data_IF_422059664261
#
_entry.id   IF_422059664261
#
_cell.length_a   1.000
_cell.length_b   1.000
_cell.length_c   1.000
_cell.angle_alpha   90.00
_cell.angle_beta   90.00
_cell.angle_gamma   90.00
#
_symmetry.space_group_name_H-M   'P 1'
#
loop_
_entity.id
_entity.type
_entity.pdbx_description
1 polymer ?
#
# COMPACT_ATOMS: atom_id res chain seq x y z
N UNK A 1 -31.94 16.28 22.74
CA UNK A 1 -31.08 15.08 22.49
C UNK A 1 -30.62 14.13 21.51
N UNK A 2 -31.99 13.55 21.29
CA UNK A 2 -31.86 12.66 20.12
C UNK A 2 -31.53 13.64 18.54
N UNK A 3 -31.85 14.47 18.33
CA UNK A 3 -31.87 15.91 16.99
C UNK A 3 -30.34 16.05 17.15
N UNK A 4 -29.78 16.48 18.50
CA UNK A 4 -28.56 16.97 18.13
C UNK A 4 -27.97 15.55 17.83
N UNK A 5 -27.82 14.14 18.14
CA UNK A 5 -27.07 13.02 17.97
C UNK A 5 -27.33 13.30 16.57
N UNK A 6 -28.83 12.94 15.99
CA UNK A 6 -28.74 12.96 14.95
C UNK A 6 -28.55 13.89 13.44
N UNK A 7 -28.13 15.16 13.54
CA UNK A 7 -27.36 16.41 13.28
C UNK A 7 -25.51 16.35 13.34
N UNK A 8 -25.38 15.64 14.55
CA UNK A 8 -23.97 15.35 14.69
C UNK A 8 -23.50 14.43 13.56
N UNK A 9 -24.34 13.36 13.27
CA UNK A 9 -24.11 12.31 11.99
C UNK A 9 -23.77 12.73 11.21
N UNK A 10 -24.84 13.35 10.66
CA UNK A 10 -24.65 14.42 9.16
C UNK A 10 -23.34 15.03 8.90
N UNK A 11 -22.78 15.72 9.95
CA UNK A 11 -21.27 16.26 10.05
C UNK A 11 -20.23 15.25 10.07
N UNK A 12 -20.44 14.60 10.86
CA UNK A 12 -19.16 13.44 10.54
C UNK A 12 -18.96 12.54 9.39
N UNK A 13 -20.21 12.31 9.00
CA UNK A 13 -20.17 11.59 7.48
C UNK A 13 -19.61 12.19 6.27
N UNK A 14 -20.13 13.71 6.41
CA UNK A 14 -19.48 14.50 5.51
C UNK A 14 -18.28 14.35 5.70
N UNK A 15 -17.56 14.97 6.63
CA UNK A 15 -16.48 15.17 7.38
C UNK A 15 -15.28 13.53 6.62
N UNK A 16 -16.23 12.62 6.84
CA UNK A 16 -15.52 11.11 6.79
C UNK A 16 -15.23 11.34 4.96
N UNK A 17 -16.37 11.43 4.01
CA UNK A 17 -16.40 11.23 3.18
C UNK A 17 -15.32 12.11 1.81
N UNK A 18 -15.82 13.72 2.85
CA UNK A 18 -14.58 14.55 2.13
C UNK A 18 -12.59 14.41 2.30
N UNK A 19 -12.91 13.84 3.58
CA UNK A 19 -11.30 12.89 3.78
C UNK A 19 -11.10 11.99 2.64
N UNK A 20 -12.15 10.99 2.97
CA UNK A 20 -11.74 9.65 2.02
C UNK A 20 -11.81 10.24 0.61
N UNK A 21 -11.99 11.07 -0.01
CA UNK A 21 -11.99 11.92 -1.35
C UNK A 21 -10.25 12.43 -1.40
N UNK A 22 -10.44 13.49 -0.15
CA UNK A 22 -8.94 13.70 -0.65
C UNK A 22 -7.82 13.10 -0.19
N UNK A 23 -7.74 11.82 0.17
CA UNK A 23 -7.24 10.84 0.79
C UNK A 23 -7.15 10.17 -1.07
N UNK A 24 -8.09 9.99 -1.48
CA UNK A 24 -8.01 9.25 -3.10
C UNK A 24 -7.14 10.07 -3.98
N UNK A 25 -7.79 11.60 -4.07
CA UNK A 25 -6.98 12.44 -4.86
C UNK A 25 -5.41 12.67 -4.90
N UNK A 26 -5.45 12.74 -3.39
CA UNK A 26 -3.73 13.67 -2.82
C UNK A 26 -3.03 12.48 -2.97
N UNK A 27 -3.27 11.25 -2.48
CA UNK A 27 -2.21 9.88 -2.21
C UNK A 27 -2.30 8.77 -4.02
N UNK A 28 -1.05 9.53 -4.38
CA UNK A 28 -1.07 9.08 -5.59
C UNK A 28 -0.42 7.33 -5.37
N UNK A 29 -1.50 6.64 -5.29
CA UNK A 29 -0.52 5.17 -5.95
C UNK A 29 0.05 5.25 -7.11
N UNK A 30 1.49 5.13 -6.48
CA UNK A 30 2.36 4.98 -7.63
C UNK A 30 1.84 3.51 -7.97
N UNK A 31 1.11 3.38 -9.45
CA UNK A 31 0.59 1.89 -10.12
C UNK A 31 2.60 1.37 -10.21
N UNK A 32 2.04 0.95 -9.27
CA UNK A 32 3.04 -0.88 -9.36
C UNK A 32 2.82 -1.21 -10.97
N UNK A 33 4.34 -1.04 -11.70
CA UNK A 33 4.48 -1.48 -12.95
C UNK A 33 4.70 -2.61 -12.41
N UNK A 34 3.59 -3.89 -11.77
CA UNK A 34 3.60 -5.43 -11.89
C UNK A 34 4.60 -5.55 -12.59
N UNK A 35 5.68 -6.35 -13.24
CA UNK A 35 5.92 -6.87 -15.05
C UNK A 35 4.94 -8.19 -14.95
N UNK A 36 4.27 -7.78 -16.30
CA UNK A 36 3.14 -8.46 -16.68
C UNK A 36 3.87 -10.17 -17.18
N UNK A 37 4.89 -10.31 -16.16
CA UNK A 37 5.38 -11.73 -16.96
C UNK A 37 5.77 -12.00 -15.38
N UNK A 38 5.54 -13.01 -14.88
CA UNK A 38 6.30 -14.11 -13.85
C UNK A 38 6.04 -15.53 -14.56
N UNK A 39 7.42 -15.91 -14.97
CA UNK A 39 7.29 -17.48 -15.38
C UNK A 39 7.06 -17.18 -16.60
N UNK A 40 6.85 -16.47 -17.79
CA UNK A 40 6.08 -16.33 -19.23
C UNK A 40 4.87 -16.53 -19.44
N UNK A 41 4.07 -16.91 -18.19
CA UNK A 41 2.80 -17.71 -18.32
C UNK A 41 1.53 -16.28 -18.29
N UNK A 42 0.73 -15.07 -19.17
CA UNK A 42 0.06 -14.67 -18.95
C UNK A 42 -1.27 -14.82 -18.26
N UNK A 43 -0.97 -14.21 -16.90
CA UNK A 43 -1.99 -13.91 -15.97
C UNK A 43 -3.43 -13.74 -16.29
N UNK A 44 -4.04 -13.98 -16.63
CA UNK A 44 -5.79 -13.44 -17.02
C UNK A 44 -6.06 -11.95 -16.05
N UNK A 45 -5.92 -10.82 -16.80
CA UNK A 45 -5.67 -9.37 -16.36
C UNK A 45 -6.87 -9.30 -16.27
N UNK A 46 -8.13 -9.36 -16.94
CA UNK A 46 -9.29 -9.01 -17.07
C UNK A 46 -9.78 -7.89 -15.91
N UNK A 47 -9.96 -8.34 -14.77
CA UNK A 47 -10.97 -8.43 -13.89
C UNK A 47 -9.64 -7.23 -12.61
N UNK A 48 -8.71 -7.44 -12.46
CA UNK A 48 -7.46 -6.98 -11.78
C UNK A 48 -7.58 -5.89 -12.46
N UNK A 49 -7.00 -6.03 -13.42
CA UNK A 49 -6.71 -4.28 -14.34
C UNK A 49 -8.07 -2.83 -14.21
N UNK A 50 -9.41 -3.75 -14.17
CA UNK A 50 -10.57 -2.87 -13.67
C UNK A 50 -10.34 -2.05 -12.68
N UNK A 51 -10.41 -2.95 -11.68
CA UNK A 51 -10.62 -3.03 -9.97
C UNK A 51 -9.33 -1.93 -10.05
N UNK A 52 -8.18 -2.10 -10.71
CA UNK A 52 -7.14 -1.05 -10.54
C UNK A 52 -6.72 0.10 -11.43
N UNK A 53 -7.86 0.45 -12.13
CA UNK A 53 -7.79 1.18 -13.30
C UNK A 53 -8.15 2.73 -12.21
N UNK A 54 -7.04 3.66 -12.99
CA UNK A 54 -6.71 4.72 -11.83
C UNK A 54 -8.04 5.68 -11.99
N UNK A 55 -9.01 5.58 -13.74
CA UNK A 55 -10.65 5.84 -13.57
C UNK A 55 -11.51 5.63 -12.78
N UNK A 56 -11.65 4.56 -12.21
CA UNK A 56 -12.35 3.72 -11.63
C UNK A 56 -12.30 4.56 -9.77
N UNK A 57 -10.73 4.48 -9.30
CA UNK A 57 -10.33 5.28 -7.89
C UNK A 57 -10.95 6.51 -8.10
N UNK A 58 -10.57 7.33 -9.24
CA UNK A 58 -11.08 8.88 -9.15
C UNK A 58 -12.33 8.90 -9.40
N UNK A 59 -12.89 8.25 -10.07
CA UNK A 59 -14.81 8.44 -10.18
C UNK A 59 -15.43 8.13 -8.83
N UNK A 60 -14.50 6.91 -7.76
CA UNK A 60 -15.16 6.43 -6.69
C UNK A 60 -15.22 7.98 -5.56
N UNK A 61 -13.52 8.43 -5.96
CA UNK A 61 -13.53 9.81 -5.24
C UNK A 61 -14.16 11.09 -4.92
N UNK A 62 -14.41 11.46 -6.28
CA UNK A 62 -15.41 12.51 -6.62
C UNK A 62 -16.41 12.20 -6.24
N UNK A 63 -17.19 10.87 -6.22
CA UNK A 63 -18.42 10.68 -5.95
C UNK A 63 -18.56 10.53 -4.53
N UNK A 64 -17.94 10.03 -3.99
CA UNK A 64 -17.43 10.48 -2.19
C UNK A 64 -17.57 11.81 -1.94
N UNK A 65 -16.73 12.56 -2.10
CA UNK A 65 -16.35 14.32 -2.79
C UNK A 65 -17.77 14.67 -2.87
N UNK A 66 -18.49 14.68 -3.82
CA UNK A 66 -19.90 15.38 -4.39
C UNK A 66 -20.81 14.68 -3.24
N UNK A 67 -21.03 13.57 -2.48
CA UNK A 67 -21.96 12.95 -1.45
C UNK A 67 -21.73 13.67 -0.14
N UNK A 68 -20.49 14.11 0.29
CA UNK A 68 -20.00 15.00 1.20
C UNK A 68 -20.24 16.16 1.23
N UNK A 69 -20.28 16.76 -0.16
CA UNK A 69 -20.19 18.28 -0.10
C UNK A 69 -21.91 18.14 -0.15
N UNK A 70 -22.28 17.39 -0.89
CA UNK A 70 -24.33 17.35 -0.68
C UNK A 70 -24.79 17.39 0.78
N UNK A 71 -24.43 16.17 1.33
CA UNK A 71 -25.02 16.30 3.04
C UNK A 71 -24.12 17.68 3.87
N UNK A 72 -23.06 18.47 3.30
CA UNK A 72 -23.19 19.89 3.90
C UNK A 72 -23.83 21.28 3.77
N UNK A 73 -24.26 20.72 2.22
CA UNK A 73 -25.68 21.72 1.68
C UNK A 73 -26.87 21.83 1.79
N UNK A 74 -27.28 20.21 1.60
CA UNK A 74 -28.44 19.60 1.70
C UNK A 74 -29.06 18.98 2.42
N UNK A 75 -30.31 18.99 2.88
CA UNK A 75 -31.18 18.26 3.80
C UNK A 75 -31.75 16.98 3.42
N UNK A 76 -31.63 17.58 1.78
CA UNK A 76 -32.36 16.50 1.17
C UNK A 76 -32.19 14.27 1.81
N UNK A 77 -33.61 13.94 1.55
CA UNK A 77 -33.41 12.73 2.39
C UNK A 77 -32.99 11.85 1.30
N UNK A 78 -33.16 11.91 0.05
CA UNK A 78 -32.57 11.06 -1.33
C UNK A 78 -30.76 11.36 -1.26
N UNK A 79 -30.18 12.16 -0.50
CA UNK A 79 -28.44 12.36 -0.42
C UNK A 79 -28.36 11.39 0.79
N UNK A 80 -29.41 11.46 2.33
CA UNK A 80 -29.18 10.68 2.96
C UNK A 80 -29.27 9.27 2.74
N UNK A 81 -30.22 8.82 1.98
CA UNK A 81 -30.57 7.81 1.74
C UNK A 81 -29.23 6.95 1.05
N UNK A 82 -28.88 8.03 -0.39
CA UNK A 82 -27.76 7.60 -1.12
C UNK A 82 -26.62 7.41 -0.54
N UNK A 83 -26.28 8.01 0.55
CA UNK A 83 -25.29 7.79 1.97
C UNK A 83 -25.54 6.91 2.46
N UNK A 84 -26.67 6.06 3.30
CA UNK A 84 -26.73 5.12 3.76
C UNK A 84 -26.73 3.59 2.66
N UNK A 85 -27.27 3.55 1.59
CA UNK A 85 -26.70 2.84 0.53
C UNK A 85 -25.35 2.59 0.27
N UNK A 86 -24.77 3.51 0.02
CA UNK A 86 -23.62 3.69 -0.40
C UNK A 86 -22.27 3.20 1.22
N UNK A 87 -22.94 3.51 2.31
CA UNK A 87 -21.95 2.79 3.76
C UNK A 87 -22.07 1.23 3.63
N UNK A 88 -23.82 0.71 3.37
CA UNK A 88 -23.99 -0.45 3.49
C UNK A 88 -23.68 -1.43 2.44
N UNK A 89 -23.26 -1.19 1.45
CA UNK A 89 -22.47 -1.33 0.18
C UNK A 89 -21.38 -1.33 0.76
N UNK A 90 -20.46 -0.90 0.99
CA UNK A 90 -19.31 -0.87 1.43
C UNK A 90 -19.02 -1.55 2.66
N UNK A 91 -19.59 -1.72 3.61
CA UNK A 91 -19.87 -2.86 4.31
C UNK A 91 -19.98 -3.95 3.81
N UNK A 92 -20.84 -4.89 2.88
CA UNK A 92 -20.98 -5.50 2.51
C UNK A 92 -19.77 -5.80 2.19
N UNK A 93 -18.87 -5.39 0.94
CA UNK A 93 -17.78 -5.42 0.19
C UNK A 93 -16.68 -5.83 1.11
N UNK A 94 -16.25 -5.33 2.04
CA UNK A 94 -15.49 -5.43 3.25
C UNK A 94 -16.04 -6.33 4.21
N UNK A 95 -17.15 -7.22 4.43
CA UNK A 95 -17.70 -8.14 4.92
C UNK A 95 -17.47 -9.27 4.19
N UNK A 96 -17.78 -9.40 2.62
CA UNK A 96 -17.34 -10.28 1.63
C UNK A 96 -15.31 -10.29 1.91
N UNK A 97 -14.97 -9.03 1.83
CA UNK A 97 -13.41 -9.40 0.92
C UNK A 97 -12.78 -10.04 2.73
N UNK A 98 -13.68 -9.88 3.40
CA UNK A 98 -12.81 -10.98 5.03
C UNK A 98 -13.40 -12.21 4.95
N UNK A 99 -14.64 -12.81 4.25
CA UNK A 99 -14.69 -13.86 4.49
C UNK A 99 -13.60 -14.55 2.87
N UNK A 100 -13.52 -14.13 2.14
CA UNK A 100 -13.38 -14.86 0.80
C UNK A 100 -11.94 -14.64 0.84
N UNK A 101 -11.07 -13.06 0.79
CA UNK A 101 -9.46 -12.56 1.01
C UNK A 101 -9.18 -11.83 1.97
N UNK A 102 -8.84 -12.16 3.15
CA UNK A 102 -8.18 -11.15 4.44
C UNK A 102 -7.18 -10.26 4.29
N UNK A 103 -6.05 -11.60 2.76
CA UNK A 103 -5.30 -10.75 2.63
C UNK A 103 -5.28 -9.42 1.64
N UNK A 104 -6.46 -8.83 1.11
CA UNK A 104 -6.33 -7.66 0.40
C UNK A 104 -7.00 -6.71 1.03
N UNK A 105 -5.97 -5.61 0.96
CA UNK A 105 -7.12 -4.39 1.03
C UNK A 105 -8.33 -4.09 0.87
N UNK A 106 -9.32 -3.31 1.67
CA UNK A 106 -10.44 -2.86 1.13
C UNK A 106 -10.72 -1.90 0.48
N UNK A 107 -9.45 -1.13 0.42
CA UNK A 107 -9.01 0.31 -0.63
C UNK A 107 -10.29 1.51 -0.17
N UNK A 108 -11.34 1.00 0.54
CA UNK A 108 -11.80 2.24 1.27
C UNK A 108 -10.79 3.72 1.17
N UNK A 109 -9.97 4.09 1.76
CA UNK A 109 -8.88 5.33 1.66
C UNK A 109 -7.96 5.42 0.02
N UNK A 110 -8.33 5.05 -0.55
CA UNK A 110 -7.64 4.76 -1.34
C UNK A 110 -5.85 3.71 -1.32
N UNK A 111 -4.67 4.17 -1.43
CA UNK A 111 -3.50 3.24 -1.11
C UNK A 111 -3.12 3.40 0.16
N UNK A 112 -3.73 4.14 1.33
CA UNK A 112 -3.85 4.34 2.50
C UNK A 112 -4.13 2.90 2.84
N UNK A 113 -4.98 2.17 2.55
CA UNK A 113 -5.95 0.82 3.34
C UNK A 113 -5.16 -0.11 2.25
N UNK A 114 -4.38 -0.31 2.33
CA UNK A 114 -3.26 -2.01 1.65
C UNK A 114 -2.87 -2.48 2.93
N UNK A 115 -3.23 -2.49 4.13
CA UNK A 115 -2.99 -3.31 4.97
C UNK A 115 -4.25 -4.29 5.03
N UNK A 116 -3.95 -5.41 5.97
CA UNK A 116 -4.78 -6.43 5.48
C UNK A 116 -6.37 -6.57 6.50
N UNK A 117 -7.34 -6.50 5.75
CA UNK A 117 -8.95 -6.02 6.47
C UNK A 117 -9.10 -7.13 7.37
N UNK A 118 -8.80 -6.61 9.13
CA UNK A 118 -8.87 -6.98 10.12
C UNK A 118 -10.30 -6.56 10.99
N UNK A 119 -10.97 -7.51 11.75
CA UNK A 119 -12.12 -7.54 12.33
C UNK A 119 -12.70 -5.98 12.68
N UNK A 120 -11.65 -4.95 13.02
CA UNK A 120 -11.39 -3.49 13.33
C UNK A 120 -11.96 -2.80 12.28
N UNK A 121 -11.70 -3.18 10.58
CA UNK A 121 -12.08 -2.59 9.56
C UNK A 121 -13.83 -2.67 9.16
N UNK A 122 -13.99 -3.99 9.75
CA UNK A 122 -15.61 -4.02 9.71
C UNK A 122 -16.11 -3.35 10.49
N UNK A 123 -15.83 -3.48 12.01
CA UNK A 123 -16.61 -2.96 12.68
C UNK A 123 -16.73 -1.32 12.55
N UNK A 124 -15.34 -0.85 12.32
CA UNK A 124 -15.54 0.79 11.62
C UNK A 124 -16.65 0.83 10.19
N UNK A 125 -16.75 0.24 9.62
CA UNK A 125 -17.75 0.05 8.70
C UNK A 125 -19.10 0.22 8.56
N UNK A 126 -19.41 -1.36 9.83
CA UNK A 126 -20.61 -0.88 10.71
C UNK A 126 -20.96 -0.01 11.08
N UNK A 127 -20.06 0.70 12.02
CA UNK A 127 -20.23 1.86 12.85
C UNK A 127 -20.78 3.07 11.73
N UNK A 128 -20.14 3.50 10.42
CA UNK A 128 -20.54 4.05 9.94
C UNK A 128 -21.76 3.95 9.37
N UNK A 129 -22.21 2.68 8.59
CA UNK A 129 -23.47 2.43 8.26
C UNK A 129 -24.40 2.98 9.56
N UNK A 130 -24.31 2.04 11.09
CA UNK A 130 -25.28 2.81 11.76
C UNK A 130 -25.44 4.33 12.05
N UNK A 131 -24.28 5.17 11.70
CA UNK A 131 -24.07 6.38 11.50
C UNK A 131 -24.70 7.09 10.54
N UNK A 132 -25.11 6.40 9.39
CA UNK A 132 -25.72 7.05 8.30
C UNK A 132 -27.71 6.89 8.31
N UNK A 133 -27.90 5.45 8.85
CA UNK A 133 -28.99 4.97 9.20
C UNK A 133 -29.80 6.15 10.21
N UNK A 134 -28.65 6.41 11.16
CA UNK A 134 -28.73 7.50 12.33
C UNK A 134 -29.54 8.91 11.56
N UNK A 135 -28.42 9.44 10.62
CA UNK A 135 -28.55 10.64 10.09
C UNK A 135 -30.07 11.18 9.25
N UNK A 136 -30.54 9.73 8.39
CA UNK A 136 -31.70 9.98 7.84
C UNK A 136 -32.59 10.55 8.26
N UNK A 137 -33.22 10.59 10.16
CA UNK A 137 -33.70 11.66 11.07
C UNK A 137 -33.52 12.86 11.04
N UNK A 138 -32.22 13.45 10.93
CA UNK A 138 -31.62 14.93 11.31
C UNK A 138 -32.45 15.76 10.57
N UNK A 139 -32.83 16.93 11.07
CA UNK A 139 -33.51 17.92 10.58
C UNK A 139 -32.97 19.18 9.74
N UNK A 140 -31.63 19.24 9.97
CA UNK A 140 -30.84 20.14 9.45
C UNK A 140 -29.64 19.63 8.63
N UNK A 141 -29.36 20.46 7.04
CA UNK A 141 -28.00 20.36 7.09
C UNK A 141 -26.72 20.62 7.41
N UNK A 142 -25.47 19.42 7.12
CA UNK A 142 -24.67 19.38 8.27
C UNK A 142 -23.61 20.84 8.11
N UNK A 143 -23.82 21.78 7.40
CA UNK A 143 -23.56 23.92 7.38
C UNK A 143 -24.27 24.45 8.45
N UNK A 144 -25.39 24.03 8.81
CA UNK A 144 -26.41 24.78 9.60
C UNK A 144 -26.05 24.21 10.56
N UNK A 145 -25.91 23.33 11.26
CA UNK A 145 -24.90 22.93 12.16
C UNK A 145 -23.81 22.75 12.27
N UNK A 146 -23.26 23.48 11.52
CA UNK A 146 -21.89 23.81 12.09
C UNK A 146 -21.71 25.35 12.19
N UNK A 147 -23.03 26.08 12.21
CA UNK A 147 -22.88 27.73 11.80
C UNK A 147 -23.88 27.70 13.73
N UNK A 148 -24.76 26.64 13.95
CA UNK A 148 -24.98 26.45 15.00
C UNK A 148 -24.44 25.74 16.35
N UNK A 149 -22.83 25.72 16.21
CA UNK A 149 -22.19 24.95 16.95
C UNK A 149 -22.62 24.95 18.35
N UNK A 150 -23.43 24.78 19.13
CA UNK A 150 -23.05 24.57 20.70
C UNK A 150 -22.44 23.16 21.42
N UNK A 151 -21.70 23.93 22.29
CA UNK A 151 -20.22 23.07 22.32
C UNK A 151 -20.62 21.43 22.90
N UNK A 152 -21.85 21.46 22.90
CA UNK A 152 -21.87 19.87 23.33
C UNK A 152 -21.95 18.54 21.73
N UNK A 153 -22.40 19.13 20.85
CA UNK A 153 -22.15 18.95 19.40
C UNK A 153 -20.49 18.99 18.86
N UNK A 154 -19.84 20.09 19.39
CA UNK A 154 -18.37 19.82 19.08
C UNK A 154 -17.96 18.63 19.70
N UNK A 155 -18.12 18.25 21.20
CA UNK A 155 -17.37 17.51 21.96
C UNK A 155 -18.13 16.34 21.71
N UNK A 156 -19.45 15.60 21.62
CA UNK A 156 -19.88 14.21 20.79
C UNK A 156 -18.99 14.13 18.79
N UNK A 157 -18.49 14.94 18.25
CA UNK A 157 -18.08 15.17 17.20
C UNK A 157 -16.63 14.33 17.35
N UNK A 158 -16.12 15.15 18.62
CA UNK A 158 -14.63 14.99 18.63
C UNK A 158 -14.45 13.51 19.88
N UNK A 159 -15.84 13.24 20.24
CA UNK A 159 -15.56 12.04 21.01
C UNK A 159 -15.92 10.87 19.67
N UNK A 160 -16.37 10.97 19.03
CA UNK A 160 -16.72 10.26 17.60
C UNK A 160 -15.60 9.99 17.19
N UNK A 161 -14.65 11.05 16.55
CA UNK A 161 -13.52 10.97 15.29
C UNK A 161 -12.33 10.21 16.69
N UNK A 162 -12.54 10.98 18.10
CA UNK A 162 -11.30 10.28 18.58
C UNK A 162 -11.87 8.36 18.49
N UNK A 163 -13.05 8.23 18.73
CA UNK A 163 -13.46 6.72 18.50
C UNK A 163 -12.94 5.87 17.24
N UNK A 164 -13.34 6.82 16.55
CA UNK A 164 -12.94 6.24 14.91
C UNK A 164 -11.43 6.54 14.48
N UNK A 165 -10.25 7.17 15.11
CA UNK A 165 -9.21 7.26 15.45
C UNK A 165 -8.55 6.40 15.99
N UNK A 166 -9.37 5.93 17.17
CA UNK A 166 -8.68 4.59 17.90
C UNK A 166 -8.88 3.10 17.59
N UNK A 167 -10.49 3.11 16.39
CA UNK A 167 -10.37 2.09 15.60
C UNK A 167 -9.81 1.97 14.30
N UNK A 168 -8.80 3.04 13.88
CA UNK A 168 -8.42 2.98 13.22
C UNK A 168 -6.48 2.97 13.12
N UNK A 169 -6.25 1.89 12.56
CA UNK A 169 -4.30 1.52 12.97
C UNK A 169 -3.68 2.22 11.61
N UNK A 170 -4.29 3.12 10.72
CA UNK A 170 -4.18 3.50 9.82
C UNK A 170 -3.93 5.22 10.30
N UNK A 171 -4.73 5.76 11.50
CA UNK A 171 -4.35 6.89 12.03
C UNK A 171 -2.50 7.01 12.83
N UNK A 172 -2.57 5.72 13.53
CA UNK A 172 -1.17 5.89 13.91
C UNK A 172 -0.07 5.56 13.31
N UNK A 173 -0.18 4.73 12.13
CA UNK A 173 0.75 4.92 11.00
C UNK A 173 0.47 6.27 10.13
N UNK A 174 -0.77 6.79 10.06
CA UNK A 174 -0.11 8.50 9.91
C UNK A 174 0.21 9.52 10.90
N UNK A 175 0.10 9.08 11.78
CA UNK A 175 1.12 10.35 13.07
C UNK A 175 1.85 9.59 13.13
N UNK A 176 2.37 8.21 13.04
CA UNK A 176 3.99 8.03 13.00
C UNK A 176 4.47 9.11 11.32
N UNK A 177 3.73 8.38 10.55
CA UNK A 177 4.44 9.01 9.49
C UNK A 177 3.95 10.72 8.94
N UNK A 178 3.38 11.44 10.21
CA UNK A 178 3.20 13.29 9.97
C UNK A 178 3.85 13.39 11.46
N UNK A 179 3.97 12.89 12.18
CA UNK A 179 4.97 13.63 13.25
C UNK A 179 6.32 13.56 13.26
N UNK A 180 7.04 13.35 12.25
CA UNK A 180 8.45 12.90 12.26
C UNK A 180 9.32 13.69 11.06
N UNK A 181 9.33 14.50 10.61
CA UNK A 181 10.22 14.63 9.55
C UNK A 181 11.02 13.45 8.65
N UNK A 182 10.77 13.87 7.44
CA UNK A 182 11.21 12.30 6.57
C UNK A 182 12.72 12.55 6.41
N UNK A 183 13.18 11.78 7.82
CA UNK A 183 14.45 10.91 7.80
C UNK A 183 14.71 9.77 8.97
N UNK A 184 14.31 10.60 10.31
CA UNK A 184 15.24 9.90 11.29
C UNK A 184 13.87 8.87 12.28
N UNK A 185 14.49 7.64 12.34
CA UNK A 185 13.33 6.81 13.32
C UNK A 185 12.80 5.57 12.92
N UNK A 186 12.53 5.68 11.53
CA UNK A 186 11.55 4.23 10.67
C UNK A 186 12.85 2.94 11.10
N UNK A 187 12.59 2.09 11.84
CA UNK A 187 13.67 0.89 11.92
C UNK A 187 13.75 0.08 10.22
N UNK A 188 14.52 0.22 9.70
CA UNK A 188 14.41 -0.04 8.41
C UNK A 188 13.44 -1.49 8.26
N UNK A 189 12.97 -1.57 7.07
CA UNK A 189 12.13 -2.43 7.08
C UNK A 189 12.88 -4.33 6.65
N UNK A 190 12.86 -4.53 7.38
CA UNK A 190 13.57 -6.21 7.64
C UNK A 190 13.55 -6.72 5.56
N UNK A 191 14.91 -6.80 5.41
CA UNK A 191 15.15 -6.67 3.79
C UNK A 191 14.38 -7.87 3.17
N UNK A 192 14.16 -9.43 4.18
CA UNK A 192 13.10 -10.45 3.72
C UNK A 192 11.45 -10.28 3.54
N UNK A 193 10.98 -9.19 4.24
CA UNK A 193 9.82 -8.49 3.71
C UNK A 193 9.81 -7.59 2.75
N UNK A 194 11.13 -6.77 2.12
CA UNK A 194 11.16 -5.78 1.33
C UNK A 194 11.24 -6.48 -0.06
N UNK A 195 10.64 -6.00 -1.17
CA UNK A 195 10.16 -6.20 -2.40
C UNK A 195 11.56 -5.27 -3.20
N UNK A 196 12.66 -5.69 -3.47
CA UNK A 196 13.74 -5.03 -4.36
C UNK A 196 13.88 -5.49 -5.66
N UNK A 197 13.77 -4.26 -6.27
CA UNK A 197 13.74 -4.46 -7.68
C UNK A 197 15.12 -4.58 -8.18
N UNK A 198 14.97 -5.58 -9.31
CA UNK A 198 16.57 -5.98 -9.73
C UNK A 198 16.81 -4.65 -10.31
N UNK A 199 16.70 -3.31 -10.95
CA UNK A 199 17.00 -2.58 -11.46
C UNK A 199 17.76 -1.50 -10.32
N UNK A 200 17.29 -1.58 -9.18
CA UNK A 200 18.13 -0.91 -7.90
C UNK A 200 19.13 -1.52 -7.06
N UNK A 201 19.36 -3.66 -7.30
CA UNK A 201 20.65 -3.97 -7.72
C UNK A 201 21.31 -3.59 -8.53
N UNK A 202 21.31 -3.61 -9.91
CA UNK A 202 22.16 -3.46 -11.15
C UNK A 202 22.96 -1.47 -10.32
N UNK A 203 21.76 -0.66 -10.31
CA UNK A 203 22.46 0.78 -10.01
C UNK A 203 22.82 0.77 -8.73
N UNK A 204 22.86 -0.12 -7.80
CA UNK A 204 23.76 0.09 -6.75
C UNK A 204 25.21 -0.76 -7.10
N UNK A 205 25.11 -1.95 -7.36
CA UNK A 205 26.42 -2.88 -8.52
C UNK A 205 27.04 -2.00 -9.12
N UNK A 206 26.72 -1.39 -10.03
CA UNK A 206 27.24 -0.34 -11.22
C UNK A 206 27.92 1.00 -10.47
N UNK A 207 26.86 1.29 -9.52
CA UNK A 207 28.01 2.49 -8.60
C UNK A 207 28.72 2.16 -7.68
N UNK A 208 29.02 0.94 -7.15
CA UNK A 208 30.06 0.37 -6.41
C UNK A 208 31.40 0.86 -6.56
N UNK A 209 32.39 0.85 -5.30
CA UNK A 209 33.40 0.08 -5.69
C UNK A 209 33.90 -0.94 -6.26
N UNK A 210 33.33 -1.70 -5.42
CA UNK A 210 34.01 -3.47 -5.97
C UNK A 210 33.13 -3.56 -7.88
N UNK A 211 32.76 -2.97 -8.22
CA UNK A 211 32.16 -2.83 -10.00
C UNK A 211 33.21 -2.11 -10.21
N UNK A 212 33.39 -0.90 -9.83
CA UNK A 212 35.06 -0.11 -10.50
C UNK A 212 36.52 -0.97 -10.58
N UNK A 213 36.48 -1.59 -9.43
CA UNK A 213 37.69 -2.70 -9.58
C UNK A 213 37.52 -3.44 -10.22
N UNK A 214 36.74 -3.80 -10.97
CA UNK A 214 36.84 -5.41 -11.29
C UNK A 214 36.40 -5.68 -12.89
N UNK A 215 35.28 -4.49 -13.16
CA UNK A 215 34.72 -4.33 -14.22
C UNK A 215 35.72 -4.29 -15.83
N UNK A 216 37.02 -4.22 -15.55
CA UNK A 216 37.69 -4.54 -16.91
C UNK A 216 38.45 -6.30 -16.53
N UNK A 217 37.89 -6.83 -15.73
CA UNK A 217 37.99 -8.52 -15.91
C UNK A 217 37.23 -8.94 -16.25
N UNK A 218 35.67 -8.07 -16.48
CA UNK A 218 34.39 -8.66 -17.11
C UNK A 218 34.34 -8.72 -18.59
N UNK A 219 34.23 -10.24 -18.84
CA UNK A 219 34.53 -10.60 -20.04
C UNK A 219 33.08 -10.16 -21.25
N UNK A 220 31.94 -9.83 -20.62
CA UNK A 220 30.57 -9.70 -20.87
C UNK A 220 29.71 -8.55 -20.17
N UNK A 221 29.23 -7.84 -20.38
CA UNK A 221 28.24 -7.24 -19.86
C UNK A 221 26.99 -7.59 -19.37
N UNK A 222 26.57 -8.83 -20.06
CA UNK A 222 25.23 -9.82 -19.39
C UNK A 222 25.76 -10.83 -18.32
N UNK A 223 25.00 -10.59 -17.10
CA UNK A 223 25.59 -12.03 -16.17
C UNK A 223 25.29 -13.36 -16.55
N UNK A 224 25.64 -14.09 -16.18
CA UNK A 224 25.29 -15.45 -16.23
C UNK A 224 24.13 -16.21 -15.37
N UNK A 225 24.10 -15.54 -13.99
CA UNK A 225 23.34 -16.19 -13.21
C UNK A 225 22.76 -15.41 -12.11
N UNK A 226 21.43 -14.69 -11.90
CA UNK A 226 21.12 -13.92 -10.57
C UNK A 226 20.31 -14.49 -9.57
N UNK A 227 20.73 -14.79 -8.49
CA UNK A 227 19.75 -15.41 -7.32
C UNK A 227 19.65 -14.39 -6.34
N UNK A 228 18.93 -14.46 -5.15
CA UNK A 228 18.22 -14.29 -4.45
C UNK A 228 18.49 -15.43 -2.56
N UNK A 229 19.79 -14.92 -2.07
CA UNK A 229 19.77 -15.69 -0.70
C UNK A 229 19.43 -14.77 0.63
N UNK A 230 18.77 -14.80 1.18
CA UNK A 230 18.18 -14.03 2.07
C UNK A 230 17.87 -12.59 1.96
N UNK A 231 19.09 -11.45 2.22
CA UNK A 231 19.16 -10.27 2.59
C UNK A 231 19.98 -9.82 1.27
N UNK A 232 20.84 -10.55 0.48
CA UNK A 232 21.71 -10.29 -0.70
C UNK A 232 21.38 -10.85 -2.25
N UNK A 233 21.38 -10.22 -2.70
CA UNK A 233 21.24 -10.69 -4.03
C UNK A 233 22.64 -10.95 -4.85
N UNK A 234 22.89 -11.96 -5.76
CA UNK A 234 24.54 -12.59 -6.19
C UNK A 234 23.73 -12.48 -7.55
N UNK A 235 25.34 -11.63 -8.31
CA UNK A 235 25.04 -11.26 -9.95
C UNK A 235 26.53 -11.82 -10.15
N UNK A 236 26.43 -12.97 -11.32
CA UNK A 236 27.81 -13.97 -11.47
C UNK A 236 27.98 -12.85 -12.52
N UNK A 237 29.10 -12.57 -13.42
CA UNK A 237 29.93 -12.31 -14.72
C UNK A 237 30.68 -13.54 -14.77
N UNK A 238 31.15 -13.37 -16.25
CA UNK A 238 32.21 -14.10 -16.67
C UNK A 238 32.80 -13.19 -16.62
N UNK A 239 34.43 -13.45 -16.26
CA UNK A 239 35.72 -12.81 -16.25
C UNK A 239 36.96 -13.63 -17.02
N UNK A 240 37.82 -12.57 -17.22
CA UNK A 240 39.12 -13.44 -17.37
C UNK A 240 40.53 -12.69 -16.17
N UNK A 241 41.47 -13.26 -15.98
CA UNK A 241 42.51 -13.07 -15.28
C UNK A 241 43.26 -13.81 -15.28
N UNK A 242 44.22 -13.18 -15.60
CA UNK A 242 45.77 -13.77 -16.25
C UNK A 242 45.28 -14.70 -17.01
N UNK A 243 44.41 -14.46 -18.27
CA UNK A 243 44.27 -15.47 -19.35
C UNK A 243 43.48 -16.30 -19.04
N UNK A 244 43.20 -16.59 -17.70
CA UNK A 244 42.19 -17.58 -17.30
C UNK A 244 40.63 -17.13 -17.40
N UNK A 245 39.79 -18.09 -18.20
CA UNK A 245 38.13 -17.94 -17.68
C UNK A 245 37.93 -18.47 -16.01
N UNK A 246 37.23 -17.03 -15.39
CA UNK A 246 36.97 -17.55 -14.21
C UNK A 246 35.81 -16.29 -14.04
N UNK A 247 34.67 -17.02 -13.17
CA UNK A 247 33.57 -16.06 -12.57
C UNK A 247 33.78 -14.92 -11.73
N UNK A 248 33.00 -14.14 -11.62
CA UNK A 248 32.95 -12.94 -10.22
C UNK A 248 31.98 -12.82 -9.72
N UNK A 249 31.56 -13.02 -8.66
CA UNK A 249 30.19 -13.17 -8.14
C UNK A 249 30.10 -11.99 -6.96
N UNK A 250 29.08 -10.70 -7.34
CA UNK A 250 28.63 -9.93 -6.46
C UNK A 250 27.79 -9.96 -5.73
N UNK A 251 27.99 -9.66 -4.60
CA UNK A 251 26.69 -9.79 -3.63
C UNK A 251 26.31 -8.28 -2.81
N UNK A 252 24.87 -8.05 -3.49
CA UNK A 252 24.83 -7.00 -3.31
C UNK A 252 23.35 -6.49 -2.24
N UNK A 253 23.69 -6.10 -1.26
CA UNK A 253 22.38 -5.72 -0.01
C UNK A 253 21.81 -5.54 -0.89
N UNK A 254 20.50 -5.77 -0.29
CA UNK A 254 18.64 -5.73 -0.41
C UNK A 254 18.29 -4.81 0.57
N UNK A 255 19.02 -4.40 1.34
CA UNK A 255 18.58 -3.50 2.85
C UNK A 255 18.23 -2.39 2.14
N UNK A 256 17.31 -2.07 3.06
CA UNK A 256 17.04 0.10 3.25
C UNK A 256 18.26 0.52 3.61
N UNK A 257 18.55 1.11 2.00
CA UNK A 257 19.60 2.30 2.46
C UNK A 257 21.11 1.32 2.38
N UNK A 258 20.84 0.11 2.27
CA UNK A 258 22.26 -0.32 2.45
C UNK A 258 22.83 -0.76 0.77
N UNK A 259 23.85 -0.17 0.60
CA UNK A 259 24.76 0.09 -0.44
C UNK A 259 25.82 -0.98 -0.51
N UNK A 260 25.90 -1.77 0.38
CA UNK A 260 27.22 -2.43 0.75
C UNK A 260 27.00 -3.65 -0.97
N UNK A 261 28.53 -3.86 -1.20
CA UNK A 261 28.30 -5.02 -2.57
C UNK A 261 29.80 -5.41 -2.43
N UNK A 262 29.79 -6.43 -1.49
CA UNK A 262 31.05 -7.78 -2.08
C UNK A 262 31.31 -8.33 -3.42
N UNK A 263 32.23 -8.75 -3.28
CA UNK A 263 32.78 -9.15 -4.92
C UNK A 263 33.68 -10.66 -4.04
N UNK A 264 33.67 -11.51 -5.13
CA UNK A 264 34.77 -12.67 -4.75
C UNK A 264 34.60 -13.41 -6.35
N UNK A 265 35.68 -14.26 -6.61
CA UNK A 265 35.97 -14.41 -7.59
C UNK A 265 35.82 -17.02 -7.28
N UNK A 266 34.88 -16.90 -8.26
CA UNK A 266 34.71 -18.47 -8.07
C UNK A 266 35.19 -19.03 -9.35
N UNK A 267 35.66 -20.28 -8.97
CA UNK A 267 36.01 -21.21 -10.09
C UNK A 267 35.26 -21.61 -10.65
N UNK A 268 35.65 -21.75 -11.58
CA UNK A 268 34.11 -22.24 -12.88
C UNK A 268 34.08 -23.49 -12.76
N UNK A 269 32.87 -23.84 -12.46
CA UNK A 269 32.83 -25.47 -12.00
C UNK A 269 33.29 -26.53 -13.37
N UNK A 270 34.29 -27.29 -13.14
CA UNK A 270 34.66 -28.53 -14.26
C UNK A 270 33.58 -29.17 -15.05
N UNK A 271 33.53 -28.67 -15.61
CA UNK A 271 31.84 -29.69 -16.22
C UNK A 271 32.12 -31.20 -16.89
N UNK A 272 32.64 -32.12 -15.73
CA UNK A 272 33.05 -33.18 -16.35
C UNK A 272 33.47 -33.87 -15.19
N UNK A 273 32.71 -34.46 -14.21
CA UNK A 273 32.60 -36.05 -13.42
C UNK A 273 30.77 -36.06 -13.12
N UNK A 274 30.61 -36.95 -14.14
CA UNK A 274 29.26 -37.57 -13.59
C UNK A 274 29.56 -38.67 -12.61
N UNK A 275 28.21 -38.88 -11.48
CA UNK A 275 28.52 -39.91 -10.96
C UNK A 275 29.01 -41.21 -11.60
N UNK A 276 30.08 -42.13 -10.92
CA UNK A 276 30.26 -43.65 -11.31
C UNK A 276 31.73 -44.35 -11.26
N UNK A 277 32.23 -44.31 -9.90
CA UNK A 277 33.52 -45.53 -9.85
C UNK A 277 34.34 -44.46 -8.51
N UNK A 278 34.23 -45.09 -7.63
CA UNK A 278 34.58 -46.64 -7.19
C UNK A 278 34.09 -47.00 -5.48
N UNK A 279 33.38 -47.67 -4.79
CA UNK A 279 33.41 -49.10 -4.71
C UNK A 279 34.69 -49.86 -4.39
N UNK A 280 35.11 -49.36 -3.23
CA UNK A 280 35.66 -50.42 -2.24
C UNK A 280 36.25 -49.66 -1.08
#
# INVERSE_FOLDING_TARGET
MVTSIQNTQVLLLATVLLAACLAKLMIRERALDVPDHVHGVPVPAGLTALRRSRGLNVGLGLGEGLLGLALLVTSHVSVRLATTVAFAAATWVVGELRAHRPDAGCGCFGGLSGKRVGVRTVLRAVLFTAAAVASLGAPLAGLQVLRDVQAQVGVVLLAELALFAALSPELSALLERGGFAPGRGRPPMPCERRRSPIAETYATLYESGAWAEHENLVSSALPLDVWREGCWRFVVFPARVDGRDTEIVFAVSTGERDRVVLSAFAQPEEAGAGPLSAVL
#
